data_IF_539363531473
#
_entry.id   IF_539363531473
#
_cell.length_a   1.000
_cell.length_b   1.000
_cell.length_c   1.000
_cell.angle_alpha   90.00
_cell.angle_beta   90.00
_cell.angle_gamma   90.00
#
_symmetry.space_group_name_H-M   'P 1'
#
loop_
_entity.id
_entity.type
_entity.pdbx_description
1 polymer ?
#
# COMPACT_ATOMS: atom_id res chain seq x y z
N UNK A 1 35.90 16.62 2.20
CA UNK A 1 34.70 16.39 1.30
C UNK A 1 33.87 14.82 1.38
N UNK A 2 34.35 14.39 2.57
CA UNK A 2 34.25 12.62 3.27
C UNK A 2 32.93 12.75 3.70
N UNK A 3 32.56 14.40 4.50
CA UNK A 3 31.91 14.35 5.58
C UNK A 3 30.64 14.82 4.84
N UNK A 4 30.05 14.91 4.20
CA UNK A 4 28.74 14.79 3.26
C UNK A 4 28.35 14.03 2.49
N UNK A 5 29.30 13.38 2.18
CA UNK A 5 29.34 11.70 1.95
C UNK A 5 28.20 10.41 2.77
N UNK A 6 29.24 10.60 3.72
CA UNK A 6 28.61 10.07 5.21
C UNK A 6 27.25 10.67 5.70
N UNK A 7 27.37 11.92 5.93
CA UNK A 7 26.26 11.97 6.12
C UNK A 7 24.37 11.90 5.33
N UNK A 8 24.87 11.97 3.91
CA UNK A 8 23.74 11.22 3.21
C UNK A 8 23.78 10.13 3.37
N UNK A 9 24.88 9.33 2.90
CA UNK A 9 24.85 7.64 3.61
C UNK A 9 24.10 7.11 4.55
N UNK A 10 24.48 8.30 5.40
CA UNK A 10 23.71 8.27 6.86
C UNK A 10 22.30 8.48 7.19
N UNK A 11 21.91 9.23 6.59
CA UNK A 11 20.20 9.68 5.85
C UNK A 11 19.37 8.60 5.13
N UNK A 12 20.02 7.92 4.37
CA UNK A 12 19.76 6.90 3.32
C UNK A 12 19.65 5.63 4.74
N UNK A 13 20.69 5.34 5.17
CA UNK A 13 20.51 4.12 6.17
C UNK A 13 19.45 4.25 6.83
N UNK A 14 19.12 5.58 7.38
CA UNK A 14 18.60 6.04 8.47
C UNK A 14 17.35 6.01 8.33
N UNK A 15 16.45 6.26 6.83
CA UNK A 15 15.64 6.11 6.02
C UNK A 15 14.97 4.71 5.84
N UNK A 16 16.20 3.92 5.32
CA UNK A 16 16.14 2.73 4.85
C UNK A 16 15.80 1.62 6.39
N UNK A 17 16.35 1.93 7.68
CA UNK A 17 15.99 1.43 8.39
C UNK A 17 14.51 1.78 9.08
N UNK A 18 13.97 3.36 8.86
CA UNK A 18 13.04 3.81 8.96
C UNK A 18 11.54 2.96 8.10
N UNK A 19 12.03 2.82 7.06
CA UNK A 19 11.27 1.85 6.16
C UNK A 19 10.66 0.57 6.46
N UNK A 20 11.77 -0.08 6.83
CA UNK A 20 11.76 -1.47 7.39
C UNK A 20 11.34 -1.55 8.83
N UNK A 21 11.62 -0.51 9.54
CA UNK A 21 10.39 -0.25 10.94
C UNK A 21 8.94 -0.16 10.59
N UNK A 22 8.45 0.71 9.77
CA UNK A 22 7.25 1.11 9.42
C UNK A 22 6.47 -0.50 9.14
N UNK A 23 7.64 -0.56 7.78
CA UNK A 23 6.80 -2.35 7.35
C UNK A 23 6.91 -3.11 8.72
N UNK A 24 7.97 -2.88 9.64
CA UNK A 24 7.62 -3.85 10.77
C UNK A 24 6.91 -3.72 11.44
N UNK A 25 6.18 -2.31 11.54
CA UNK A 25 5.00 -2.02 12.90
C UNK A 25 3.57 -2.67 12.07
N UNK A 26 3.66 -2.70 10.48
CA UNK A 26 2.77 -3.52 9.22
C UNK A 26 3.05 -4.80 9.82
N UNK A 27 4.58 -5.22 10.23
CA UNK A 27 4.44 -6.77 9.96
C UNK A 27 3.89 -7.63 11.56
N UNK A 28 4.27 -6.56 12.61
CA UNK A 28 4.00 -6.77 13.93
C UNK A 28 2.31 -6.68 14.18
N UNK A 29 1.50 -6.01 13.39
CA UNK A 29 -0.01 -6.13 12.75
C UNK A 29 -0.15 -7.70 12.67
N UNK A 30 1.18 -8.41 12.21
CA UNK A 30 1.27 -9.57 10.82
C UNK A 30 1.94 -10.83 11.91
N UNK A 31 0.87 -10.98 13.12
CA UNK A 31 1.46 -12.25 13.67
C UNK A 31 0.48 -13.45 13.12
N UNK A 32 0.11 -13.13 11.90
CA UNK A 32 -1.08 -13.84 11.10
C UNK A 32 -1.01 -14.09 9.82
N UNK A 33 0.14 -13.98 9.50
CA UNK A 33 0.52 -14.18 8.13
C UNK A 33 2.11 -15.45 8.19
N UNK A 34 1.95 -16.65 7.65
CA UNK A 34 2.91 -17.36 7.17
C UNK A 34 3.02 -17.42 5.81
N UNK A 35 4.30 -16.65 5.52
CA UNK A 35 5.23 -16.55 4.42
C UNK A 35 5.32 -17.91 3.84
N UNK A 36 4.45 -18.23 3.17
CA UNK A 36 4.75 -19.33 1.79
C UNK A 36 5.17 -18.48 0.79
N UNK A 37 6.42 -18.31 0.65
CA UNK A 37 7.30 -17.73 -0.44
C UNK A 37 7.32 -18.56 -1.35
N UNK A 38 6.22 -18.34 -2.50
CA UNK A 38 6.15 -19.00 -4.05
C UNK A 38 7.23 -18.04 -4.28
N UNK A 39 7.98 -18.87 -5.38
CA UNK A 39 9.48 -18.49 -6.17
C UNK A 39 9.25 -17.10 -7.41
N UNK A 40 8.13 -16.10 -7.31
CA UNK A 40 7.55 -15.10 -7.74
C UNK A 40 6.99 -13.98 -6.87
N UNK A 41 7.37 -14.01 -5.70
CA UNK A 41 7.01 -12.76 -4.73
C UNK A 41 5.28 -12.86 -4.65
N UNK A 42 4.68 -14.17 -4.71
CA UNK A 42 3.50 -13.91 -4.09
C UNK A 42 3.05 -14.62 -2.56
N UNK A 43 2.53 -14.31 -1.78
CA UNK A 43 1.76 -14.42 -0.56
C UNK A 43 1.01 -15.38 -0.18
N UNK A 44 0.99 -16.07 0.57
CA UNK A 44 -0.80 -17.23 0.59
C UNK A 44 -0.86 -16.32 1.71
N UNK A 45 -2.45 -15.73 2.10
CA UNK A 45 -3.03 -15.20 3.38
C UNK A 45 -3.59 -16.34 3.74
N UNK A 46 -3.52 -16.94 5.35
CA UNK A 46 -4.04 -17.97 5.85
C UNK A 46 -5.26 -17.55 6.64
N UNK A 47 -5.24 -16.27 7.36
CA UNK A 47 -6.17 -15.28 8.42
C UNK A 47 -7.28 -15.26 7.63
N UNK A 48 -8.19 -16.07 7.63
CA UNK A 48 -9.83 -15.76 7.61
C UNK A 48 -9.80 -14.21 7.64
N UNK A 49 -10.01 -13.28 8.42
CA UNK A 49 -10.22 -12.28 9.10
C UNK A 49 -9.21 -10.75 8.47
N UNK A 50 -8.18 -11.46 7.67
CA UNK A 50 -7.18 -11.15 6.55
C UNK A 50 -8.17 -11.19 5.55
N UNK A 51 -8.32 -12.16 5.12
CA UNK A 51 -8.76 -12.82 4.08
C UNK A 51 -10.41 -11.73 3.76
N UNK A 52 -11.13 -11.89 4.79
CA UNK A 52 -12.35 -11.25 4.85
C UNK A 52 -12.40 -9.57 4.29
N UNK A 53 -11.08 -9.04 5.44
CA UNK A 53 -10.26 -7.52 4.94
C UNK A 53 -10.52 -7.00 4.08
N UNK A 54 -9.90 -8.24 2.81
CA UNK A 54 -8.69 -7.36 1.46
C UNK A 54 -10.34 -7.98 0.61
N UNK A 55 -11.53 -9.29 1.05
CA UNK A 55 -12.44 -9.34 0.27
C UNK A 55 -13.26 -7.88 0.03
N UNK A 56 -13.31 -7.60 1.30
CA UNK A 56 -14.33 -6.72 1.31
C UNK A 56 -14.31 -5.09 0.93
N UNK A 57 -12.93 -5.04 1.30
CA UNK A 57 -12.45 -3.86 0.66
C UNK A 57 -12.24 -4.19 -1.01
N UNK A 58 -12.06 -5.05 -1.42
CA UNK A 58 -11.77 -4.90 -2.94
C UNK A 58 -12.93 -5.19 -3.52
N UNK A 59 -14.22 -5.78 -2.66
CA UNK A 59 -15.42 -5.80 -2.88
C UNK A 59 -16.58 -4.54 -3.38
N UNK A 60 -16.07 -3.64 -2.52
CA UNK A 60 -16.68 -2.18 -2.67
C UNK A 60 -15.81 -1.47 -3.98
N UNK A 61 -17.02 -0.72 -4.23
CA UNK A 61 -16.54 -0.22 -5.60
C UNK A 61 -15.66 0.87 -5.54
N UNK A 62 -16.03 1.57 -4.69
CA UNK A 62 -14.80 3.15 -4.25
C UNK A 62 -13.32 2.49 -4.20
N UNK A 63 -13.20 2.01 -3.15
CA UNK A 63 -11.84 1.33 -2.56
C UNK A 63 -11.15 0.38 -3.70
N UNK A 64 -12.02 -0.64 -4.77
CA UNK A 64 -11.50 -1.33 -5.42
C UNK A 64 -11.12 -0.39 -7.21
N UNK A 65 -11.91 0.79 -7.55
CA UNK A 65 -11.49 1.35 -8.44
C UNK A 65 -10.12 2.26 -7.75
N UNK A 66 -10.21 2.68 -6.74
CA UNK A 66 -9.16 3.57 -5.99
C UNK A 66 -7.29 2.57 -6.19
N UNK A 67 -7.35 1.20 -5.38
CA UNK A 67 -6.32 0.56 -5.39
C UNK A 67 -5.64 0.02 -6.68
N UNK A 68 -6.94 -0.54 -7.57
CA UNK A 68 -6.61 -0.92 -8.98
C UNK A 68 -5.52 0.39 -9.61
N UNK A 69 -6.37 1.30 -9.60
CA UNK A 69 -5.53 2.75 -10.05
C UNK A 69 -4.31 2.57 -9.57
N UNK A 70 -4.37 2.81 -8.28
CA UNK A 70 -2.98 3.15 -7.34
C UNK A 70 -2.04 1.75 -7.41
N UNK A 71 -2.62 0.20 -7.87
CA UNK A 71 -1.61 -0.80 -8.25
C UNK A 71 -0.94 -0.61 -9.22
N UNK A 72 -1.15 0.53 -10.56
CA UNK A 72 -0.79 0.77 -12.08
C UNK A 72 0.27 1.77 -11.92
N UNK A 73 -0.20 2.64 -10.73
CA UNK A 73 0.81 3.92 -10.97
C UNK A 73 0.58 4.14 -9.69
N UNK A 74 1.55 5.43 -8.95
CA UNK A 74 1.43 6.25 -8.09
C UNK A 74 1.18 7.43 -8.67
N UNK A 75 0.14 8.45 -7.53
CA UNK A 75 -0.55 9.33 -7.61
C UNK A 75 -1.04 10.08 -6.26
N UNK A 76 -0.95 11.29 -6.67
CA UNK A 76 -1.48 12.17 -5.70
C UNK A 76 -3.19 12.03 -5.85
N UNK A 77 -3.92 12.91 -4.19
CA UNK A 77 -4.90 12.70 -4.68
C UNK A 77 -6.13 13.33 -5.61
N UNK A 78 -5.21 14.77 -5.80
CA UNK A 78 -5.97 15.30 -7.21
C UNK A 78 -6.17 14.77 -8.13
N UNK A 79 -4.94 14.16 -8.51
CA UNK A 79 -5.16 13.14 -9.65
C UNK A 79 -5.86 12.17 -10.06
N UNK A 80 -5.86 11.55 -8.74
CA UNK A 80 -6.93 10.74 -8.37
C UNK A 80 -8.21 10.85 -8.68
N UNK A 81 -8.68 12.07 -8.13
CA UNK A 81 -10.00 12.43 -8.06
C UNK A 81 -9.89 12.86 -10.10
N UNK A 82 -9.03 13.46 -10.85
CA UNK A 82 -9.19 13.55 -12.09
C UNK A 82 -9.78 12.16 -12.62
N UNK A 83 -9.03 11.37 -12.49
CA UNK A 83 -8.35 10.20 -13.09
C UNK A 83 -9.48 9.07 -12.70
N UNK A 84 -9.89 8.69 -11.48
CA UNK A 84 -11.15 7.96 -11.38
C UNK A 84 -12.38 8.44 -11.58
N UNK A 85 -12.66 9.68 -11.48
CA UNK A 85 -13.84 10.17 -11.51
C UNK A 85 -14.91 10.20 -10.63
N UNK A 86 -14.09 10.07 -8.77
CA UNK A 86 -14.70 9.70 -7.80
C UNK A 86 -14.90 11.34 -7.27
N UNK A 87 -15.82 11.04 -6.41
CA UNK A 87 -16.37 13.09 -6.17
C UNK A 87 -15.50 13.28 -4.99
N UNK A 88 -14.96 14.40 -4.60
CA UNK A 88 -14.04 14.86 -4.28
C UNK A 88 -13.56 14.20 -3.08
N UNK A 89 -14.54 14.56 -1.79
CA UNK A 89 -14.86 14.48 -0.55
C UNK A 89 -14.73 12.94 -0.64
N UNK A 90 -15.42 11.91 -1.03
CA UNK A 90 -15.57 10.28 -0.91
C UNK A 90 -13.99 10.17 -1.20
N UNK A 91 -13.01 10.82 -2.03
CA UNK A 91 -11.63 10.18 -2.37
C UNK A 91 -10.70 10.48 -1.15
N UNK A 92 -11.21 11.95 -0.63
CA UNK A 92 -10.30 12.05 0.33
C UNK A 92 -10.77 11.27 2.00
N UNK A 93 -11.86 10.97 2.14
CA UNK A 93 -12.12 9.57 3.27
C UNK A 93 -11.89 8.71 2.42
N UNK A 94 -11.91 8.01 1.62
CA UNK A 94 -11.70 6.77 1.44
C UNK A 94 -9.93 6.65 1.44
N UNK A 95 -9.00 7.64 1.11
CA UNK A 95 -7.72 7.46 1.15
C UNK A 95 -7.30 7.44 2.71
N UNK A 96 -7.94 8.36 3.20
CA UNK A 96 -7.38 8.44 4.81
C UNK A 96 -7.94 6.84 5.39
N UNK A 97 -8.82 6.21 4.80
CA UNK A 97 -9.69 5.06 5.66
C UNK A 97 -8.35 3.94 5.25
N UNK A 98 -8.22 3.70 3.75
CA UNK A 98 -7.08 2.87 2.98
C UNK A 98 -5.96 3.15 3.91
N UNK A 99 -5.49 4.36 3.91
CA UNK A 99 -4.32 4.82 4.62
C UNK A 99 -4.15 4.18 5.99
N UNK A 100 -5.14 4.03 6.46
CA UNK A 100 -5.24 3.56 8.01
C UNK A 100 -5.44 2.29 8.37
N UNK A 101 -5.31 1.54 7.21
CA UNK A 101 -6.06 0.07 7.42
C UNK A 101 -5.32 -1.08 6.41
N UNK A 102 -3.95 0.31 6.17
CA UNK A 102 -2.80 -0.42 5.26
C UNK A 102 -2.41 -0.85 3.69
N UNK A 103 -4.13 -0.26 2.87
CA UNK A 103 -4.15 -0.54 1.60
C UNK A 103 -3.71 0.56 0.64
N UNK A 104 -3.25 1.65 1.60
CA UNK A 104 -2.17 2.39 0.83
C UNK A 104 -1.36 3.20 1.34
N UNK A 105 -0.44 3.23 0.96
CA UNK A 105 1.29 3.84 1.48
C UNK A 105 1.48 4.92 1.09
N UNK A 106 2.12 6.36 1.60
CA UNK A 106 2.47 7.13 0.69
C UNK A 106 3.69 6.85 0.55
N UNK A 107 4.24 7.13 -0.62
CA UNK A 107 5.77 6.86 -1.45
C UNK A 107 6.75 7.94 -1.48
N UNK A 108 6.38 9.35 -1.09
CA UNK A 108 6.61 10.13 -1.14
C UNK A 108 6.15 11.93 -1.04
N UNK A 109 6.67 12.58 -1.10
CA UNK A 109 6.45 14.16 -1.23
C UNK A 109 6.19 14.47 -1.94
N UNK A 110 6.24 15.24 -3.21
CA UNK A 110 6.31 16.25 -3.88
C UNK A 110 6.27 17.79 -3.42
N UNK A 111 7.47 18.58 -3.49
CA UNK A 111 7.00 20.20 -3.33
C UNK A 111 7.17 21.29 -4.46
N UNK A 112 5.84 21.63 -4.51
CA UNK A 112 5.52 22.23 -5.32
C UNK A 112 5.35 24.04 -4.82
N UNK A 113 6.24 24.87 -5.22
CA UNK A 113 6.09 25.77 -4.78
C UNK A 113 6.41 25.67 -2.96
N UNK A 114 5.32 26.33 -2.21
CA UNK A 114 4.94 26.15 -0.86
C UNK A 114 4.25 25.04 -0.39
N UNK A 115 3.40 24.42 -1.24
CA UNK A 115 3.05 23.46 -0.81
C UNK A 115 2.89 21.74 -0.67
N UNK A 116 3.37 20.75 0.13
CA UNK A 116 4.10 19.57 -0.01
C UNK A 116 2.84 18.49 -0.40
N UNK A 117 2.71 17.63 -1.42
CA UNK A 117 1.85 17.40 -2.31
C UNK A 117 2.15 15.87 -1.75
N UNK A 118 1.63 14.86 -0.98
CA UNK A 118 1.91 13.21 -1.04
C UNK A 118 1.23 12.19 -2.15
N UNK A 119 2.15 12.11 -2.74
CA UNK A 119 1.93 10.86 -3.82
C UNK A 119 1.48 9.35 -2.70
N UNK A 120 0.46 9.11 -3.38
CA UNK A 120 -0.12 7.63 -2.64
C UNK A 120 0.16 6.43 -3.51
N UNK A 121 0.70 5.23 -3.26
CA UNK A 121 0.37 3.80 -4.13
C UNK A 121 -0.25 2.84 -3.27
N UNK A 122 -0.84 1.46 -4.01
CA UNK A 122 -1.31 0.96 -3.32
C UNK A 122 -0.59 -0.16 -2.63
N UNK A 123 -0.39 -0.67 -1.68
CA UNK A 123 0.28 -1.73 -0.84
C UNK A 123 0.01 -3.28 -1.54
N UNK A 124 -0.98 -3.17 -1.98
CA UNK A 124 -1.19 -4.43 -2.86
C UNK A 124 -1.28 -4.15 -4.29
N UNK A 125 -0.03 -4.99 -4.67
CA UNK A 125 0.12 -4.90 -6.85
C UNK A 125 -1.00 -6.04 -7.09
N UNK A 126 -1.48 -6.72 -6.63
CA UNK A 126 -1.84 -8.23 -7.32
C UNK A 126 -2.97 -9.15 -6.54
N UNK A 127 -4.14 -9.69 -6.41
CA UNK A 127 -4.40 -10.56 -6.09
C UNK A 127 -4.57 -11.43 -6.80
N UNK A 128 -4.99 -12.48 -6.57
CA UNK A 128 -5.71 -13.82 -6.76
C UNK A 128 -6.04 -14.40 -6.33
N UNK A 129 -7.27 -15.11 -6.73
CA UNK A 129 -8.40 -16.11 -5.91
C UNK A 129 -8.61 -17.35 -6.62
N UNK A 130 -8.35 -18.23 -5.48
CA UNK A 130 -8.58 -19.71 -5.76
C UNK A 130 -10.06 -20.08 -5.31
N UNK A 131 -11.03 -20.12 -5.88
CA UNK A 131 -12.09 -21.20 -5.29
C UNK A 131 -12.28 -22.30 -5.75
N UNK A 132 -11.79 -23.27 -4.45
CA UNK A 132 -12.28 -24.44 -4.28
C UNK A 132 -12.97 -25.12 -3.02
N UNK A 133 -12.65 -25.98 -2.41
CA UNK A 133 -13.40 -25.99 -1.45
C UNK A 133 -12.93 -24.62 -0.05
N UNK A 134 -12.41 -24.42 0.22
CA UNK A 134 -12.54 -23.36 0.76
C UNK A 134 -11.46 -21.74 0.05
N UNK A 135 -11.81 -20.66 0.16
CA UNK A 135 -11.66 -19.58 -0.35
C UNK A 135 -9.95 -19.44 -0.12
N UNK A 136 -9.07 -19.29 -0.77
CA UNK A 136 -7.79 -19.00 -0.75
C UNK A 136 -6.90 -17.90 -1.82
N UNK A 137 -7.04 -16.45 -1.03
CA UNK A 137 -6.38 -15.59 -1.28
C UNK A 137 -4.69 -15.72 -1.23
N UNK A 138 -4.39 -15.22 -2.47
CA UNK A 138 -2.57 -14.69 -2.50
C UNK A 138 -2.85 -13.50 -3.21
N UNK A 139 -1.91 -12.61 -2.24
CA UNK A 139 -1.53 -11.28 -2.54
C UNK A 139 0.00 -10.91 -3.37
N UNK A 140 0.30 -10.25 -4.05
CA UNK A 140 1.60 -9.74 -4.41
C UNK A 140 1.68 -8.46 -3.70
N UNK A 141 3.02 -8.00 -3.24
CA UNK A 141 3.11 -6.74 -2.60
C UNK A 141 3.43 -5.90 -3.52
N UNK A 142 3.72 -4.65 -3.55
CA UNK A 142 4.26 -3.63 -3.94
C UNK A 142 5.57 -2.86 -3.86
#
# INVERSE_FOLDING_TARGET
MSDKLVSNLEKEITQEIYLMSEISKILETSKNFEIESTSKGWFSVKDPIIIEKVLRVFGEDVSRTMLIYLSEQHSSISDLILNTKLPRTTVYRKIDELEKNGFVKIVEYVSNNTKKTAIYESTIKEIKLDFKKQIKLYIRLS
#
